data_IF_341182950065
#
_entry.id   IF_341182950065
#
_cell.length_a   1.000
_cell.length_b   1.000
_cell.length_c   1.000
_cell.angle_alpha   90.00
_cell.angle_beta   90.00
_cell.angle_gamma   90.00
#
_symmetry.space_group_name_H-M   'P 1'
#
loop_
_entity.id
_entity.type
_entity.pdbx_description
1 polymer ?
#
# COMPACT_ATOMS: atom_id res chain seq x y z
N UNK A 1 0.14 1.77 -80.22
CA UNK A 1 -0.26 2.80 -79.37
C UNK A 1 0.93 2.31 -78.41
N UNK A 2 1.87 3.76 -78.31
CA UNK A 2 2.95 3.92 -77.71
C UNK A 2 2.32 4.88 -76.29
N UNK A 3 2.00 4.46 -75.08
CA UNK A 3 1.46 4.51 -73.53
C UNK A 3 3.20 5.36 -73.20
N UNK A 4 3.58 6.74 -73.64
CA UNK A 4 4.47 7.73 -73.11
C UNK A 4 4.29 7.69 -71.73
N UNK A 5 5.25 6.76 -70.74
CA UNK A 5 4.69 6.54 -69.61
C UNK A 5 5.37 7.99 -68.47
N UNK A 6 5.04 8.91 -69.19
CA UNK A 6 5.00 9.96 -68.30
C UNK A 6 4.56 10.20 -66.87
N UNK A 7 5.09 10.47 -65.83
CA UNK A 7 5.13 10.67 -64.49
C UNK A 7 3.79 11.33 -64.61
N UNK A 8 2.72 10.94 -63.95
CA UNK A 8 1.40 11.23 -63.82
C UNK A 8 1.71 12.51 -62.71
N UNK A 9 0.46 13.80 -62.94
CA UNK A 9 0.47 14.78 -61.84
C UNK A 9 0.27 14.67 -60.75
N UNK A 10 0.58 15.19 -59.97
CA UNK A 10 0.89 14.65 -58.08
C UNK A 10 1.64 15.30 -57.55
N UNK A 11 1.44 14.78 -56.01
CA UNK A 11 2.17 14.95 -54.83
C UNK A 11 3.64 14.27 -54.79
N UNK A 12 4.78 14.81 -55.08
CA UNK A 12 6.38 13.86 -55.01
C UNK A 12 7.05 14.64 -54.25
N UNK A 13 7.62 13.49 -53.50
CA UNK A 13 9.18 14.26 -52.37
C UNK A 13 9.75 15.20 -53.26
N UNK A 14 10.26 16.26 -52.88
CA UNK A 14 10.99 17.03 -53.44
C UNK A 14 12.48 17.25 -53.33
N UNK A 15 13.01 15.42 -52.68
CA UNK A 15 14.33 15.08 -53.08
C UNK A 15 15.14 16.19 -51.68
N UNK A 16 14.94 17.11 -50.95
CA UNK A 16 15.17 18.28 -50.31
C UNK A 16 15.73 17.62 -49.04
N UNK A 17 15.14 16.75 -48.96
CA UNK A 17 15.41 15.74 -47.42
C UNK A 17 14.72 16.51 -46.05
N UNK A 18 13.83 17.71 -46.48
CA UNK A 18 12.55 18.24 -45.56
C UNK A 18 11.45 18.00 -45.36
N UNK A 19 10.86 16.88 -46.17
CA UNK A 19 10.21 15.75 -46.17
C UNK A 19 9.04 16.58 -46.33
N UNK A 20 9.16 17.59 -47.02
CA UNK A 20 8.35 18.72 -47.86
C UNK A 20 7.86 17.59 -49.36
N UNK A 21 6.06 17.68 -49.52
CA UNK A 21 6.17 17.14 -51.32
C UNK A 21 5.51 18.52 -52.16
N UNK A 22 6.14 18.51 -53.26
CA UNK A 22 5.98 19.35 -54.16
C UNK A 22 5.32 18.86 -55.60
N UNK A 23 4.42 19.70 -56.25
CA UNK A 23 3.06 19.40 -56.90
C UNK A 23 4.25 19.03 -58.04
N UNK A 24 3.90 17.87 -58.87
CA UNK A 24 4.28 17.90 -60.56
C UNK A 24 3.18 17.92 -61.44
N UNK A 25 2.90 18.51 -63.06
CA UNK A 25 1.92 19.13 -63.49
C UNK A 25 1.54 18.00 -64.63
N UNK A 26 2.66 17.13 -64.42
CA UNK A 26 2.72 15.94 -65.80
C UNK A 26 3.73 16.76 -66.42
N UNK A 27 4.65 17.74 -66.69
CA UNK A 27 5.53 18.50 -67.17
C UNK A 27 6.44 18.84 -66.54
N UNK A 28 6.32 19.86 -65.37
CA UNK A 28 7.30 20.27 -64.18
C UNK A 28 6.60 20.04 -63.43
N UNK A 29 7.73 20.76 -62.63
CA UNK A 29 7.57 20.81 -61.15
C UNK A 29 6.60 22.55 -60.59
N UNK A 30 5.55 22.53 -60.23
CA UNK A 30 5.09 23.52 -59.92
C UNK A 30 5.86 24.64 -58.48
N UNK A 31 5.42 25.80 -58.40
CA UNK A 31 5.64 26.04 -56.98
C UNK A 31 4.73 25.84 -55.84
N UNK A 32 4.24 24.94 -55.68
CA UNK A 32 3.47 24.58 -55.19
C UNK A 32 3.87 23.20 -53.79
N UNK A 33 3.96 23.64 -52.69
CA UNK A 33 4.61 23.01 -51.60
C UNK A 33 4.05 22.15 -50.91
N UNK A 34 3.74 21.26 -49.90
CA UNK A 34 2.94 20.78 -49.12
C UNK A 34 3.53 21.83 -47.78
N UNK A 35 3.02 21.92 -46.46
CA UNK A 35 3.62 22.12 -45.07
C UNK A 35 3.91 20.66 -44.57
N UNK A 36 5.40 20.29 -44.66
CA UNK A 36 5.78 19.57 -43.70
C UNK A 36 4.69 18.81 -42.47
N UNK A 37 4.23 17.78 -42.50
CA UNK A 37 3.49 17.12 -41.65
C UNK A 37 4.29 17.27 -40.37
N UNK A 38 3.57 18.58 -39.30
CA UNK A 38 3.85 18.52 -38.09
C UNK A 38 4.18 17.10 -37.20
N UNK A 39 5.22 16.93 -36.84
CA UNK A 39 6.00 15.76 -36.10
C UNK A 39 5.12 15.39 -35.10
N UNK A 40 4.23 13.97 -35.42
CA UNK A 40 3.97 13.87 -34.01
C UNK A 40 4.75 13.37 -33.21
N UNK A 41 4.67 14.23 -31.73
CA UNK A 41 5.33 13.96 -30.41
C UNK A 41 4.95 12.88 -30.10
N UNK A 42 6.07 11.36 -30.00
CA UNK A 42 5.09 10.04 -29.60
C UNK A 42 5.69 10.52 -28.65
N UNK A 43 4.44 10.48 -27.71
CA UNK A 43 4.23 10.74 -26.14
C UNK A 43 5.05 9.51 -25.67
N UNK A 44 5.96 9.16 -25.41
CA UNK A 44 6.54 8.43 -24.30
C UNK A 44 5.98 8.59 -23.23
N UNK A 45 5.09 9.09 -22.74
CA UNK A 45 4.80 9.76 -21.21
C UNK A 45 3.49 8.44 -20.78
N UNK A 46 2.84 7.71 -21.96
CA UNK A 46 1.82 6.65 -21.56
C UNK A 46 2.56 5.58 -20.78
N UNK A 47 3.74 5.22 -21.11
CA UNK A 47 4.21 4.12 -19.83
C UNK A 47 4.93 4.38 -18.90
N UNK A 48 4.86 5.86 -18.06
CA UNK A 48 5.41 6.05 -17.14
C UNK A 48 4.42 5.58 -15.53
N UNK A 49 3.11 6.62 -16.23
CA UNK A 49 2.03 6.03 -15.15
C UNK A 49 1.99 4.80 -14.48
N UNK A 50 2.27 3.91 -15.26
CA UNK A 50 1.48 2.35 -14.45
C UNK A 50 2.64 1.87 -13.74
N UNK A 51 4.00 2.32 -14.20
CA UNK A 51 5.47 2.17 -13.63
C UNK A 51 5.30 2.58 -12.09
N UNK A 52 4.60 3.77 -11.67
CA UNK A 52 4.71 4.54 -10.50
C UNK A 52 3.68 3.86 -9.95
N UNK A 53 2.82 3.48 -10.13
CA UNK A 53 1.76 3.04 -9.19
C UNK A 53 2.09 1.33 -8.41
N UNK A 54 2.71 0.55 -9.60
CA UNK A 54 3.30 -0.68 -9.02
C UNK A 54 4.50 -0.48 -8.03
N UNK A 55 5.13 0.43 -8.02
CA UNK A 55 6.41 0.81 -7.25
C UNK A 55 5.67 1.07 -6.48
N UNK A 56 4.82 2.05 -6.04
CA UNK A 56 3.81 2.54 -4.80
C UNK A 56 3.25 1.04 -3.92
N UNK A 57 2.33 0.93 -4.74
CA UNK A 57 1.90 0.15 -4.62
C UNK A 57 2.16 -1.98 -4.07
N UNK A 58 3.54 -1.88 -4.67
CA UNK A 58 4.23 -2.73 -4.50
C UNK A 58 4.93 -2.43 -3.30
N UNK A 59 5.83 -1.52 -3.40
CA UNK A 59 6.66 -1.31 -1.88
C UNK A 59 5.90 -1.10 -1.01
N UNK A 60 4.71 -0.30 -0.86
CA UNK A 60 4.18 0.02 -0.05
C UNK A 60 3.21 -1.34 0.90
N UNK A 61 2.97 -2.45 0.37
CA UNK A 61 2.40 -3.81 0.20
C UNK A 61 3.74 -4.51 0.83
N UNK A 62 4.55 -4.76 0.36
CA UNK A 62 5.86 -5.21 0.83
C UNK A 62 6.31 -4.49 2.16
N UNK A 63 6.38 -3.38 2.55
CA UNK A 63 6.27 -2.84 3.84
C UNK A 63 5.52 -2.77 4.49
N UNK A 64 4.45 -2.98 4.61
CA UNK A 64 3.40 -3.29 5.23
C UNK A 64 3.72 -4.72 6.24
N UNK A 65 3.76 -5.78 5.37
CA UNK A 65 3.85 -7.23 5.54
C UNK A 65 5.12 -7.49 6.19
N UNK A 66 6.75 -6.43 6.02
CA UNK A 66 7.82 -6.90 6.82
C UNK A 66 8.04 -6.42 7.95
N UNK A 67 7.54 -5.12 7.68
CA UNK A 67 7.43 -4.00 9.20
C UNK A 67 6.20 -3.56 9.90
N UNK A 68 5.41 -3.48 9.15
CA UNK A 68 3.34 -3.42 9.94
C UNK A 68 3.03 -4.00 10.52
N UNK A 69 3.98 -5.25 10.95
CA UNK A 69 3.33 -6.69 12.28
C UNK A 69 2.05 -5.87 12.88
N UNK A 70 1.23 -6.57 13.58
CA UNK A 70 -0.05 -6.39 14.25
C UNK A 70 1.14 -5.60 15.63
N UNK A 71 1.00 -4.62 16.04
CA UNK A 71 1.79 -4.10 16.98
C UNK A 71 0.89 -3.84 18.24
N UNK A 72 -0.21 -3.99 18.52
CA UNK A 72 -1.35 -3.43 19.71
C UNK A 72 -2.59 -4.12 19.95
N UNK A 73 -2.98 -4.85 19.50
CA UNK A 73 -3.64 -5.84 19.88
C UNK A 73 -3.69 -7.16 20.61
N UNK A 74 -2.71 -8.29 20.49
CA UNK A 74 -1.85 -9.07 21.18
C UNK A 74 -1.58 -9.65 22.24
N UNK A 75 -1.18 -8.37 22.51
CA UNK A 75 -0.65 -8.49 24.26
C UNK A 75 -1.28 -7.90 25.56
N UNK A 76 -3.02 -7.15 24.87
CA UNK A 76 -3.78 -6.97 25.05
C UNK A 76 -4.75 -8.44 25.40
N UNK A 77 -5.04 -8.89 24.33
CA UNK A 77 -5.82 -9.98 24.09
C UNK A 77 -4.77 -11.26 25.20
N UNK A 78 -3.83 -11.31 25.14
CA UNK A 78 -2.86 -12.28 25.84
C UNK A 78 -2.91 -12.21 27.50
N UNK A 79 -3.01 -11.05 27.95
CA UNK A 79 -3.44 -10.39 29.31
C UNK A 79 -4.92 -10.78 29.44
N UNK A 80 -5.44 -10.41 28.89
CA UNK A 80 -6.91 -10.76 28.63
C UNK A 80 -7.23 -12.32 29.54
N UNK A 81 -6.92 -13.48 28.07
CA UNK A 81 -7.11 -14.80 28.09
C UNK A 81 -6.26 -15.21 29.43
N UNK A 82 -5.34 -14.92 30.00
CA UNK A 82 -4.41 -14.65 30.99
C UNK A 82 -5.33 -14.80 32.53
N UNK A 83 -6.37 -14.11 32.43
CA UNK A 83 -7.28 -13.42 33.32
C UNK A 83 -8.12 -14.24 33.53
N UNK A 84 -9.13 -14.69 32.35
CA UNK A 84 -9.90 -15.47 31.93
C UNK A 84 -9.45 -16.71 32.32
N UNK A 85 -8.41 -17.33 32.04
CA UNK A 85 -8.34 -18.74 32.52
C UNK A 85 -7.80 -18.77 33.85
N UNK A 86 -6.89 -17.48 34.63
CA UNK A 86 -6.32 -18.45 35.87
C UNK A 86 -6.63 -17.36 36.76
N UNK A 87 -7.56 -16.30 36.21
CA UNK A 87 -8.14 -15.20 37.58
C UNK A 87 -9.56 -16.26 38.30
N UNK A 88 -9.27 -15.80 39.32
CA UNK A 88 -9.37 -16.84 40.30
C UNK A 88 -10.78 -17.06 40.28
N UNK A 89 -11.25 -18.24 39.92
CA UNK A 89 -12.63 -18.63 40.31
C UNK A 89 -12.92 -19.45 41.73
N UNK A 90 -11.93 -19.74 42.16
CA UNK A 90 -11.84 -20.84 43.33
C UNK A 90 -11.31 -20.50 44.63
N UNK A 91 -10.52 -19.79 44.74
CA UNK A 91 -9.98 -19.38 46.49
C UNK A 91 -10.83 -18.04 47.09
N UNK A 92 -11.89 -18.67 48.08
CA UNK A 92 -12.42 -17.86 48.98
C UNK A 92 -11.23 -16.34 49.56
N UNK A 93 -10.83 -15.75 49.18
CA UNK A 93 -10.36 -14.17 49.05
C UNK A 93 -10.82 -13.17 48.33
N UNK A 94 -11.99 -13.23 47.61
CA UNK A 94 -12.32 -11.92 46.90
C UNK A 94 -13.19 -10.82 48.63
N UNK A 95 -12.76 -10.51 49.21
CA UNK A 95 -13.11 -9.22 49.84
C UNK A 95 -12.59 -8.15 49.55
N UNK A 96 -11.10 -8.00 49.70
CA UNK A 96 -10.31 -6.64 49.68
C UNK A 96 -9.41 -6.62 49.06
N UNK A 97 -8.92 -7.63 48.06
CA UNK A 97 -7.66 -7.38 47.01
C UNK A 97 -8.11 -6.72 45.84
N UNK A 98 -7.45 -5.20 45.73
CA UNK A 98 -7.25 -4.74 44.28
C UNK A 98 -7.11 -5.81 42.72
N UNK A 99 -7.92 -6.00 42.44
CA UNK A 99 -7.73 -6.45 40.64
C UNK A 99 -6.24 -6.07 40.29
N UNK A 100 -5.41 -5.31 40.29
CA UNK A 100 -4.53 -4.99 39.74
C UNK A 100 -3.04 -6.01 40.55
N UNK A 101 -3.47 -6.18 42.08
CA UNK A 101 -2.38 -7.25 42.52
C UNK A 101 -2.15 -9.11 42.42
N UNK A 102 -3.66 -9.06 41.53
CA UNK A 102 -4.10 -10.09 41.46
C UNK A 102 -3.34 -10.36 39.98
N UNK A 103 -3.60 -9.43 39.05
CA UNK A 103 -3.13 -9.43 37.90
C UNK A 103 -1.53 -9.50 37.86
N UNK A 104 -0.99 -8.75 38.78
CA UNK A 104 0.57 -8.94 39.17
C UNK A 104 1.33 -9.94 39.57
N UNK A 105 0.41 -11.01 40.22
CA UNK A 105 1.14 -12.19 41.23
C UNK A 105 0.67 -13.08 39.51
N UNK A 106 -0.28 -13.27 38.78
CA UNK A 106 -0.38 -14.02 38.03
C UNK A 106 0.21 -13.69 36.50
N UNK A 107 0.81 -12.86 36.40
CA UNK A 107 1.41 -12.04 35.24
C UNK A 107 3.74 -12.19 35.36
N UNK A 108 3.10 -12.59 36.57
CA UNK A 108 4.93 -12.60 37.10
C UNK A 108 5.38 -13.61 36.25
N UNK A 109 4.78 -14.28 36.11
CA UNK A 109 5.91 -15.73 35.28
C UNK A 109 6.36 -15.09 34.13
N UNK A 110 5.37 -14.20 33.31
CA UNK A 110 5.50 -13.98 31.82
C UNK A 110 6.57 -12.02 32.02
N UNK A 111 5.92 -11.56 33.12
CA UNK A 111 6.99 -10.01 33.23
C UNK A 111 7.98 -10.08 34.44
N UNK A 112 8.95 -10.10 33.58
CA UNK A 112 10.06 -9.70 34.52
C UNK A 112 9.96 -8.54 35.61
N UNK A 113 10.19 -8.91 36.96
CA UNK A 113 10.21 -7.72 37.93
C UNK A 113 10.95 -6.65 37.54
N UNK A 114 11.83 -6.61 36.83
CA UNK A 114 12.73 -5.31 36.33
C UNK A 114 11.70 -4.51 34.86
N UNK A 115 10.92 -5.02 34.18
CA UNK A 115 10.59 -5.03 33.27
C UNK A 115 8.61 -4.51 33.41
N UNK A 116 8.56 -4.18 33.93
CA UNK A 116 7.28 -3.65 34.49
C UNK A 116 6.75 -2.42 33.87
N UNK A 117 7.55 -1.68 33.50
CA UNK A 117 6.73 -0.31 33.24
C UNK A 117 7.70 -0.60 31.67
N UNK A 118 7.78 -1.47 30.86
CA UNK A 118 7.72 -1.50 29.00
C UNK A 118 6.47 -1.22 28.69
N UNK A 119 5.90 -1.16 27.55
CA UNK A 119 4.83 -0.65 27.00
C UNK A 119 3.35 -2.12 26.99
N UNK A 120 4.68 -3.30 26.90
CA UNK A 120 4.22 -4.83 26.76
C UNK A 120 3.56 -4.89 28.02
N UNK A 121 3.97 -4.78 29.17
CA UNK A 121 4.01 -4.94 30.54
C UNK A 121 2.61 -4.55 30.91
N UNK A 122 2.60 -2.96 30.37
CA UNK A 122 1.05 -2.44 31.05
C UNK A 122 0.23 -3.12 29.99
N UNK A 123 0.35 -3.36 28.92
CA UNK A 123 -1.18 -3.80 27.93
C UNK A 123 -1.53 -5.58 28.01
N UNK A 124 -0.25 -5.68 28.66
CA UNK A 124 -0.58 -7.20 29.65
C UNK A 124 -1.36 -7.45 30.96
N UNK A 125 -0.98 -5.89 31.86
CA UNK A 125 -1.62 -5.73 32.84
C UNK A 125 -3.40 -5.31 32.78
N UNK A 126 -3.17 -4.26 31.95
CA UNK A 126 -4.85 -3.66 31.44
C UNK A 126 -5.80 -4.94 31.20
N UNK A 127 -5.10 -5.86 29.93
CA UNK A 127 -5.76 -6.69 29.83
C UNK A 127 -7.04 -7.76 30.68
N UNK A 128 -5.29 -8.26 31.45
CA UNK A 128 -5.88 -8.85 32.55
C UNK A 128 -6.92 -8.39 33.28
N UNK A 129 -6.67 -7.19 33.99
CA UNK A 129 -7.72 -6.68 35.16
C UNK A 129 -8.81 -6.37 34.26
N UNK A 130 -9.03 -6.12 33.11
CA UNK A 130 -10.34 -6.05 32.56
C UNK A 130 -10.91 -7.14 32.41
N UNK A 131 -10.93 -8.01 32.33
CA UNK A 131 -10.72 -9.73 32.61
C UNK A 131 -12.10 -9.97 34.06
N UNK A 132 -11.16 -9.33 34.43
CA UNK A 132 -11.67 -9.69 35.94
C UNK A 132 -13.18 -8.59 36.04
N UNK A 133 -12.69 -7.59 36.07
CA UNK A 133 -13.87 -6.37 35.95
C UNK A 133 -14.65 -6.93 35.25
N UNK A 134 -14.68 -7.83 33.82
CA UNK A 134 -15.87 -7.99 33.69
C UNK A 134 -16.50 -9.53 34.20
N UNK A 135 -15.86 -10.86 34.60
CA UNK A 135 -16.04 -11.35 35.20
C UNK A 135 -16.90 -11.47 36.52
N UNK A 136 -16.41 -9.91 37.52
CA UNK A 136 -16.99 -9.72 38.68
C UNK A 136 -18.27 -8.98 38.33
N UNK A 137 -18.67 -8.42 37.27
CA UNK A 137 -19.67 -7.56 36.58
C UNK A 137 -20.99 -8.75 36.71
N UNK A 138 -20.53 -9.85 35.79
CA UNK A 138 -21.12 -10.85 35.41
C UNK A 138 -21.94 -11.75 36.42
N UNK A 139 -21.06 -11.56 37.76
CA UNK A 139 -21.54 -12.38 39.13
C UNK A 139 -22.10 -11.54 40.08
N UNK A 140 -22.56 -10.22 39.45
CA UNK A 140 -23.48 -9.48 40.38
C UNK A 140 -24.86 -9.36 39.49
N UNK A 141 -26.44 -10.02 40.27
CA UNK A 141 -27.53 -10.07 39.42
C UNK A 141 -28.11 -8.69 39.45
#
# INVERSE_FOLDING_TARGET
MTHHGGVPPGWYDDASGSGTQRWWDGQRWTGHYTAPPARRRRSRTIWVLPLIVTVVLGGGSIWYYTFGGPTHTEWYQEGYDAGKERGIGESRFIETGSPDTECDMLLSGKIKFNDRNTFRARELKRGCVQAIKDKNAAKRP
#
